data_IF_128560685926
#
_entry.id   IF_128560685926
#
_cell.length_a   1.000
_cell.length_b   1.000
_cell.length_c   1.000
_cell.angle_alpha   90.00
_cell.angle_beta   90.00
_cell.angle_gamma   90.00
#
_symmetry.space_group_name_H-M   'P 1'
#
loop_
_entity.id
_entity.type
_entity.pdbx_description
1 polymer ?
#
# COMPACT_ATOMS: atom_id res chain seq x y z
N UNK A 1 -28.49 29.45 -8.32
CA UNK A 1 -28.99 28.03 -7.82
C UNK A 1 -28.11 26.98 -9.07
N UNK A 2 -28.80 27.00 -9.98
CA UNK A 2 -28.88 26.33 -10.96
C UNK A 2 -27.05 26.25 -11.49
N UNK A 3 -26.09 27.22 -11.16
CA UNK A 3 -24.68 27.09 -11.01
C UNK A 3 -23.86 26.36 -9.87
N UNK A 4 -24.81 26.48 -8.63
CA UNK A 4 -24.09 25.65 -7.45
C UNK A 4 -24.46 24.35 -7.41
N UNK A 5 -25.91 24.05 -8.02
CA UNK A 5 -25.78 22.30 -8.27
C UNK A 5 -24.76 21.96 -8.81
N UNK A 6 -24.45 22.24 -10.12
CA UNK A 6 -23.47 21.70 -11.53
C UNK A 6 -22.30 22.03 -10.37
N UNK A 7 -21.75 23.17 -9.77
CA UNK A 7 -20.36 23.19 -8.88
C UNK A 7 -20.53 22.07 -8.00
N UNK A 8 -21.45 22.00 -7.32
CA UNK A 8 -21.07 20.58 -6.43
C UNK A 8 -20.82 19.24 -7.27
N UNK A 9 -22.06 18.97 -8.01
CA UNK A 9 -21.43 17.76 -9.20
C UNK A 9 -20.21 17.66 -9.47
N UNK A 10 -19.68 18.49 -9.90
CA UNK A 10 -18.54 18.73 -10.53
C UNK A 10 -17.34 17.95 -9.13
N UNK A 11 -17.36 18.66 -8.31
CA UNK A 11 -17.03 18.54 -7.00
C UNK A 11 -16.64 17.30 -6.65
N UNK A 12 -18.15 16.35 -6.35
CA UNK A 12 -18.30 15.03 -6.27
C UNK A 12 -17.66 13.73 -7.18
N UNK A 13 -17.74 14.46 -8.29
CA UNK A 13 -17.08 13.70 -9.13
C UNK A 13 -15.50 13.28 -8.73
N UNK A 14 -14.66 14.82 -8.98
CA UNK A 14 -13.46 15.00 -8.63
C UNK A 14 -12.79 13.92 -7.45
N UNK A 15 -13.67 14.20 -6.30
CA UNK A 15 -13.64 13.32 -5.45
C UNK A 15 -13.31 11.91 -4.96
N UNK A 16 -14.31 11.49 -5.76
CA UNK A 16 -14.49 9.87 -6.25
C UNK A 16 -13.41 9.14 -6.53
N UNK A 17 -12.47 9.87 -7.49
CA UNK A 17 -11.60 9.39 -8.53
C UNK A 17 -10.32 9.02 -7.45
N UNK A 18 -9.90 9.95 -6.40
CA UNK A 18 -9.14 10.42 -5.53
C UNK A 18 -9.19 9.13 -3.96
N UNK A 19 -9.87 8.02 -4.14
CA UNK A 19 -10.47 6.69 -3.76
C UNK A 19 -8.57 5.97 -3.60
N UNK A 20 -7.51 6.08 -2.56
CA UNK A 20 -6.28 6.04 -2.75
C UNK A 20 -6.27 4.50 -3.81
N UNK A 21 -4.99 5.04 -4.61
CA UNK A 21 -4.52 3.80 -5.61
C UNK A 21 -3.37 3.22 -5.05
N UNK A 22 -3.06 2.65 -3.74
CA UNK A 22 -2.29 2.50 -2.85
C UNK A 22 -2.24 0.72 -3.45
N UNK A 23 -3.15 -0.05 -3.35
CA UNK A 23 -3.51 -1.19 -3.49
C UNK A 23 -2.87 -1.76 -5.25
N UNK A 24 -3.30 -0.36 -5.78
CA UNK A 24 -3.64 -1.36 -7.65
C UNK A 24 -2.46 -1.79 -8.46
N UNK A 25 -1.11 -2.61 -8.02
CA UNK A 25 -0.42 -2.88 -7.99
C UNK A 25 -0.57 -4.85 -7.87
N UNK A 26 -1.60 -4.97 -7.13
CA UNK A 26 -2.18 -6.30 -6.78
C UNK A 26 -3.32 -6.42 -6.95
N UNK A 27 -4.42 -6.52 -8.16
CA UNK A 27 -5.72 -6.86 -7.88
C UNK A 27 -5.83 -7.90 -6.94
N UNK A 28 -5.70 -8.00 -5.61
CA UNK A 28 -5.98 -9.53 -4.82
C UNK A 28 -5.36 -9.17 -3.40
N UNK A 29 -4.35 -10.23 -3.07
CA UNK A 29 -3.79 -10.35 -1.54
C UNK A 29 -1.95 -9.43 -2.08
N UNK A 30 -2.32 -8.64 -1.12
CA UNK A 30 -0.70 -8.21 -0.41
C UNK A 30 0.12 -9.53 0.43
N UNK A 31 1.60 -9.47 -0.67
CA UNK A 31 2.29 -10.30 -0.24
C UNK A 31 3.59 -9.68 1.21
N UNK A 32 3.61 -10.24 2.09
CA UNK A 32 4.76 -9.04 2.86
C UNK A 32 5.85 -9.57 3.54
N UNK A 33 6.82 -9.35 3.24
CA UNK A 33 8.17 -10.08 3.79
C UNK A 33 8.22 -8.93 5.31
N UNK A 34 8.70 -10.13 6.40
CA UNK A 34 8.48 -9.62 7.79
C UNK A 34 9.89 -9.17 8.09
N UNK A 35 9.89 -8.37 8.21
CA UNK A 35 11.65 -7.85 9.07
C UNK A 35 12.49 -7.39 7.77
N UNK A 36 11.92 -7.32 6.73
CA UNK A 36 12.87 -6.92 5.06
C UNK A 36 13.87 -5.47 5.89
N UNK A 37 14.35 -5.56 5.76
CA UNK A 37 15.67 -4.14 5.76
C UNK A 37 15.70 -3.73 4.62
N UNK A 38 15.82 -2.59 3.95
CA UNK A 38 15.55 -1.67 4.24
C UNK A 38 13.84 -1.76 4.41
N UNK A 39 13.30 -0.70 4.99
CA UNK A 39 11.71 -0.94 5.16
C UNK A 39 10.81 -0.64 4.39
N UNK A 40 11.50 0.12 3.44
CA UNK A 40 10.27 0.61 2.38
C UNK A 40 11.01 0.17 0.83
N UNK A 41 11.43 -1.31 0.95
CA UNK A 41 12.14 -2.22 -0.24
C UNK A 41 10.89 -3.04 -0.94
N UNK A 42 11.05 -3.49 -2.08
CA UNK A 42 9.37 -4.17 -2.60
C UNK A 42 10.99 -4.99 -3.95
N UNK A 43 10.41 -5.97 -3.96
CA UNK A 43 11.16 -6.98 -4.81
C UNK A 43 10.27 -8.01 -5.61
N UNK A 44 10.68 -8.34 -6.79
CA UNK A 44 10.19 -9.97 -7.12
C UNK A 44 11.13 -11.19 -7.26
N UNK A 45 10.35 -12.10 -6.30
CA UNK A 45 10.75 -13.59 -5.90
C UNK A 45 10.80 -14.02 -7.47
N UNK A 46 12.09 -14.72 -8.27
CA UNK A 46 12.22 -14.90 -8.72
C UNK A 46 11.61 -16.29 -9.33
N UNK A 47 11.27 -17.56 -8.46
CA UNK A 47 10.69 -18.30 -8.32
C UNK A 47 9.90 -18.68 -8.62
N UNK A 48 8.69 -17.71 -7.83
CA UNK A 48 7.17 -17.91 -8.14
C UNK A 48 6.76 -16.64 -8.59
N UNK A 49 7.76 -15.58 -8.95
CA UNK A 49 7.24 -14.16 -9.94
C UNK A 49 6.12 -13.79 -8.50
N UNK A 50 6.24 -13.42 -7.33
CA UNK A 50 5.40 -12.57 -6.76
C UNK A 50 5.91 -11.59 -6.10
N UNK A 51 5.45 -10.40 -5.91
CA UNK A 51 5.67 -9.69 -5.99
C UNK A 51 5.66 -9.12 -3.79
N UNK A 52 6.72 -8.94 -3.55
CA UNK A 52 6.88 -8.52 -1.76
C UNK A 52 7.34 -7.55 -1.74
N UNK A 53 6.55 -6.88 -0.81
CA UNK A 53 6.66 -5.86 0.34
C UNK A 53 7.38 -6.12 1.29
N UNK A 54 7.74 -4.92 2.29
CA UNK A 54 8.23 -4.92 3.99
C UNK A 54 6.72 -4.71 4.32
N UNK A 55 6.64 -5.75 5.74
CA UNK A 55 5.87 -5.31 6.82
C UNK A 55 5.68 -4.00 7.65
N UNK A 56 6.85 -3.07 7.21
CA UNK A 56 7.13 -2.21 8.02
C UNK A 56 5.83 -0.95 8.26
N UNK A 57 5.17 -1.35 7.09
CA UNK A 57 3.47 -0.14 7.04
C UNK A 57 2.31 -0.85 8.05
N UNK A 58 2.38 -2.14 8.25
CA UNK A 58 1.55 -3.10 8.55
C UNK A 58 1.35 -3.31 9.98
N UNK A 59 2.38 -3.13 10.31
CA UNK A 59 3.02 -3.68 11.62
C UNK A 59 2.92 -2.10 12.72
N UNK A 60 2.02 -2.43 13.83
CA UNK A 60 2.04 -1.08 15.28
C UNK A 60 3.58 -1.10 16.01
N UNK A 61 4.37 -2.18 15.60
CA UNK A 61 5.73 -2.12 16.39
C UNK A 61 6.72 -1.68 15.29
N UNK A 62 7.18 -0.54 16.01
CA UNK A 62 8.37 0.22 14.85
C UNK A 62 9.91 -0.31 14.92
N UNK A 63 9.76 -1.14 15.55
CA UNK A 63 11.47 -2.13 15.81
C UNK A 63 11.34 -3.38 15.05
N UNK A 64 12.64 -3.33 14.15
CA UNK A 64 13.26 -4.75 13.75
C UNK A 64 13.87 -5.69 14.72
N UNK A 65 13.42 -6.55 15.24
CA UNK A 65 14.46 -7.36 15.87
C UNK A 65 14.78 -8.48 15.25
N UNK A 66 16.09 -8.79 15.78
CA UNK A 66 17.02 -9.80 15.35
C UNK A 66 17.27 -11.50 16.68
N UNK A 67 16.41 -11.82 15.44
CA UNK A 67 16.81 -13.16 16.61
C UNK A 67 18.69 -13.42 17.05
N UNK A 68 18.92 -13.55 17.72
CA UNK A 68 20.34 -13.74 18.23
C UNK A 68 20.34 -14.76 18.40
N UNK A 69 20.77 -15.88 17.29
CA UNK A 69 20.89 -17.40 17.56
C UNK A 69 22.21 -17.87 18.81
N UNK A 70 22.17 -18.36 19.90
CA UNK A 70 22.76 -18.52 20.60
C UNK A 70 23.58 -19.78 20.01
#
# INVERSE_FOLDING_TARGET
>A
MKYLHWFMRLLIIAFIGSRSVEAQNQAGFISLDCGLVPKNTTYVEKTTNITYKSDADYIDSESVGKINDA
#
